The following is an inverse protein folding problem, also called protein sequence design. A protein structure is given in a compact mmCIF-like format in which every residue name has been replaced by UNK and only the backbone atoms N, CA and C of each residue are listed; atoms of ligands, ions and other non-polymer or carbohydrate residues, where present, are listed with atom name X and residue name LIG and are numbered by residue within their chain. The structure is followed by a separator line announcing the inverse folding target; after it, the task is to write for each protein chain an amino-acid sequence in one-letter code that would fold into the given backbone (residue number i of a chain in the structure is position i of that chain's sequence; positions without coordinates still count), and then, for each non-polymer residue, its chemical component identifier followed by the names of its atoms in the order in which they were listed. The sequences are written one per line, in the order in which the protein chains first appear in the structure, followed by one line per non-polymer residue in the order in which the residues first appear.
data_IF_827939055464
#
_entry.id   IF_827939055464
#
_cell.length_a   1.000
_cell.length_b   1.000
_cell.length_c   1.000
_cell.angle_alpha   90.00
_cell.angle_beta   90.00
_cell.angle_gamma   90.00
#
_symmetry.space_group_name_H-M   'P 1'
#
loop_
_entity.id
_entity.type
_entity.pdbx_description
1 polymer ?
#
# COMPACT_ATOMS: atom_id res chain seq x y z
N UNK A 1 22.64 5.85 -12.93
CA UNK A 1 21.68 4.88 -12.83
C UNK A 1 21.42 4.29 -11.78
N UNK A 2 20.51 4.10 -10.56
CA UNK A 2 20.67 3.34 -9.86
C UNK A 2 19.85 1.90 -9.87
N UNK A 3 20.46 1.18 -9.29
CA UNK A 3 19.94 -0.15 -9.57
C UNK A 3 19.18 -0.17 -8.69
N UNK A 4 18.30 -1.44 -9.31
CA UNK A 4 17.44 -1.81 -8.22
C UNK A 4 17.79 -2.69 -6.84
N UNK A 5 19.28 -3.24 -6.91
CA UNK A 5 19.54 -4.21 -5.68
C UNK A 5 20.01 -2.85 -4.94
N UNK A 6 20.85 -1.63 -5.50
CA UNK A 6 20.72 -0.54 -4.61
C UNK A 6 19.28 -0.16 -3.68
N UNK A 7 18.45 -0.15 -4.62
CA UNK A 7 17.39 0.96 -4.03
C UNK A 7 16.43 -0.38 -2.82
N UNK A 8 17.06 -2.00 -2.97
CA UNK A 8 16.83 -2.80 -1.77
C UNK A 8 17.29 -2.67 -0.98
N UNK A 9 18.95 -2.58 -0.95
CA UNK A 9 19.62 -2.97 0.40
C UNK A 9 19.06 -1.57 1.39
N UNK A 10 18.77 -0.19 0.45
CA UNK A 10 18.84 0.90 0.85
C UNK A 10 17.35 1.03 1.78
N UNK A 11 16.71 0.43 1.35
CA UNK A 11 15.13 -0.03 1.43
C UNK A 11 14.90 -0.65 3.05
N UNK A 12 15.93 -1.80 2.67
CA UNK A 12 15.89 -2.90 3.74
C UNK A 12 16.87 -2.58 5.23
N UNK A 13 17.45 -1.15 4.67
CA UNK A 13 18.03 -0.75 6.23
C UNK A 13 17.24 0.10 6.81
N UNK A 14 16.83 0.87 5.66
CA UNK A 14 15.99 1.88 6.66
C UNK A 14 14.40 1.35 7.27
N UNK A 15 14.16 -0.08 6.23
CA UNK A 15 13.22 -1.14 7.18
C UNK A 15 13.10 -1.29 8.80
N UNK A 16 14.90 -1.64 8.78
CA UNK A 16 15.38 -1.86 9.59
C UNK A 16 15.85 -0.80 10.64
N UNK A 17 16.10 0.36 10.17
CA UNK A 17 16.29 1.55 11.73
C UNK A 17 14.96 2.17 12.07
N UNK A 18 13.51 1.66 10.94
CA UNK A 18 12.71 2.41 11.44
C UNK A 18 11.46 1.19 12.25
N UNK A 19 11.97 0.24 12.37
CA UNK A 19 11.20 -1.27 13.34
C UNK A 19 10.51 -1.92 12.46
N UNK A 20 10.78 -1.95 10.97
CA UNK A 20 9.57 -2.61 9.75
C UNK A 20 10.11 -3.85 10.04
N UNK A 21 8.85 -4.91 10.67
CA UNK A 21 9.04 -6.23 10.65
C UNK A 21 9.08 -6.90 9.54
N UNK A 22 8.74 -6.21 8.31
CA UNK A 22 8.56 -7.39 7.28
C UNK A 22 8.85 -6.36 6.21
N UNK A 23 9.81 -6.77 4.91
CA UNK A 23 10.44 -6.44 3.93
C UNK A 23 10.50 -7.40 2.66
N UNK A 24 9.79 -7.70 1.74
CA UNK A 24 9.51 -7.87 0.57
C UNK A 24 9.68 -7.40 -0.80
N UNK A 25 9.99 -8.12 -1.73
CA UNK A 25 9.22 -7.54 -3.53
C UNK A 25 8.44 -8.58 -3.68
N UNK A 26 7.25 -7.55 -4.45
CA UNK A 26 6.31 -7.89 -5.40
C UNK A 26 6.27 -7.01 -6.81
N UNK A 27 6.06 -7.44 -7.70
CA UNK A 27 6.46 -6.76 -9.11
C UNK A 27 6.96 -5.80 -8.98
N UNK A 28 8.45 -6.18 -9.10
CA UNK A 28 9.52 -5.05 -9.10
C UNK A 28 9.54 -3.88 -8.03
N UNK A 29 8.64 -3.86 -7.19
CA UNK A 29 8.47 -2.81 -6.26
C UNK A 29 8.75 -3.77 -4.55
N UNK A 30 9.32 -2.64 -3.69
CA UNK A 30 9.84 -3.34 -2.64
C UNK A 30 8.49 -3.14 -1.51
N UNK A 31 7.96 -4.44 -0.74
CA UNK A 31 6.67 -3.69 0.34
C UNK A 31 7.45 -4.06 1.42
N UNK A 32 7.50 -2.95 2.66
CA UNK A 32 7.53 -2.86 3.71
C UNK A 32 6.45 -2.44 4.67
N UNK A 33 6.67 -3.33 5.80
CA UNK A 33 5.27 -3.37 6.46
C UNK A 33 5.71 -3.53 7.92
N UNK A 34 5.26 -2.79 9.29
CA UNK A 34 5.69 -2.31 10.12
C UNK A 34 5.57 -3.44 11.25
N UNK A 35 4.28 -3.84 11.35
CA UNK A 35 3.18 -5.30 12.35
C UNK A 35 2.00 -5.95 11.00
N UNK A 36 2.07 -7.36 11.90
CA UNK A 36 0.83 -7.15 10.96
C UNK A 36 -0.52 -6.97 11.60
N UNK A 37 -1.91 -6.13 10.69
CA UNK A 37 -2.51 -5.54 10.33
C UNK A 37 -2.00 -4.19 9.91
N UNK A 38 -0.86 -3.67 9.75
CA UNK A 38 -0.52 -2.76 9.18
C UNK A 38 -0.81 -3.04 7.55
N UNK A 39 -1.22 -1.48 6.94
CA UNK A 39 -0.97 -1.46 5.83
C UNK A 39 0.55 -1.63 5.10
N UNK A 40 1.10 -2.30 4.00
CA UNK A 40 2.01 -2.24 3.39
C UNK A 40 2.55 -1.66 2.89
N UNK A 41 3.63 -0.59 2.62
CA UNK A 41 4.12 0.90 2.21
C UNK A 41 4.87 0.10 1.08
N UNK A 42 4.44 0.54 -0.69
CA UNK A 42 5.09 0.23 -1.51
C UNK A 42 6.25 1.36 -1.82
N UNK A 43 7.31 0.56 -2.53
CA UNK A 43 8.62 1.80 -2.96
C UNK A 43 9.21 1.21 -4.27
N UNK A 44 9.12 1.92 -4.94
CA UNK A 44 9.75 2.01 -6.70
C UNK A 44 10.72 2.44 -6.88
N UNK A 45 10.89 3.59 -6.15
CA UNK A 45 12.16 4.77 -6.01
C UNK A 45 12.79 4.54 -4.99
N UNK A 46 14.21 5.44 -4.78
CA UNK A 46 14.79 6.07 -3.72
C UNK A 46 13.72 7.51 -2.96
N UNK A 47 13.21 7.89 -3.87
CA UNK A 47 12.58 9.46 -3.64
C UNK A 47 11.34 9.07 -2.60
N UNK A 48 10.66 7.76 -3.05
CA UNK A 48 9.66 7.37 -1.93
C UNK A 48 9.42 6.30 -0.69
N UNK A 49 11.13 6.01 -1.28
CA UNK A 49 11.65 5.56 0.12
C UNK A 49 11.99 6.67 1.19
N UNK A 50 12.48 7.57 0.65
CA UNK A 50 12.99 8.87 1.56
C UNK A 50 12.09 9.44 1.76
N UNK A 51 10.48 9.96 1.54
CA UNK A 51 9.34 10.19 2.15
C UNK A 51 9.01 9.62 3.00
N UNK A 52 8.95 8.17 2.70
CA UNK A 52 8.32 7.23 3.80
C UNK A 52 9.27 7.36 5.06
N UNK A 53 10.58 7.41 5.00
CA UNK A 53 11.75 6.94 6.20
C UNK A 53 11.41 8.71 6.59
N UNK A 54 11.87 9.64 5.86
CA UNK A 54 12.07 11.01 6.61
C UNK A 54 10.78 11.82 6.72
N UNK A 55 10.00 11.23 6.51
CA UNK A 55 8.14 11.56 7.31
C UNK A 55 7.33 10.62 7.33
N UNK A 56 7.64 10.15 8.77
CA UNK A 56 6.57 9.22 9.02
C UNK A 56 5.25 8.92 8.38
N UNK A 57 4.92 7.87 8.36
CA UNK A 57 3.84 7.74 7.01
C UNK A 57 2.51 7.91 7.34
N UNK A 58 2.29 8.71 7.22
CA UNK A 58 0.26 9.34 7.02
C UNK A 58 -0.08 8.14 6.39
N UNK A 59 -0.87 7.28 7.41
CA UNK A 59 -1.44 6.06 6.09
C UNK A 59 -2.24 6.32 5.12
N UNK A 60 -1.56 5.62 4.08
CA UNK A 60 -2.52 5.54 2.89
C UNK A 60 -3.46 4.28 3.16
N UNK A 61 -4.40 4.98 4.55
CA UNK A 61 -5.57 4.07 4.62
C UNK A 61 -6.60 4.37 3.30
N UNK A 62 -6.74 3.67 2.59
CA UNK A 62 -7.05 1.63 2.47
C UNK A 62 -7.16 1.91 0.77
N UNK A 63 -6.96 0.20 0.54
CA UNK A 63 -7.79 -0.35 -0.62
C UNK A 63 -8.32 -1.20 -0.20
N UNK A 64 -9.60 -1.13 0.58
CA UNK A 64 -11.15 -1.76 0.47
C UNK A 64 -12.04 -0.52 1.04
N UNK A 65 -13.22 -0.63 -0.07
CA UNK A 65 -14.18 -1.80 -0.50
C UNK A 65 -14.75 -1.62 -1.52
N UNK A 66 -15.51 -2.28 -2.46
CA UNK A 66 -16.58 -2.16 -2.88
C UNK A 66 -17.06 -1.17 -4.20
N UNK A 67 -16.99 -1.54 -5.07
CA UNK A 67 -17.79 -1.81 -6.28
C UNK A 67 -19.35 -1.33 -5.86
N UNK A 68 -19.90 -0.19 -5.67
CA UNK A 68 -21.04 0.04 -5.68
C UNK A 68 -21.66 -1.18 -7.13
N UNK A 69 -21.69 -2.05 -7.03
CA UNK A 69 -23.01 -2.40 -7.40
C UNK A 69 -23.92 -1.94 -7.28
N UNK A 70 -24.51 -1.36 -8.44
CA UNK A 70 -25.99 -0.62 -8.39
C UNK A 70 -27.18 -1.17 -7.97
N UNK A 71 -27.00 -2.60 -6.89
CA UNK A 71 -28.19 -3.40 -6.49
C UNK A 71 -29.38 -2.90 -5.80
N UNK A 72 -29.52 -1.72 -5.85
CA UNK A 72 -31.13 -1.14 -5.95
C UNK A 72 -31.74 -0.65 -6.90
N UNK A 73 -32.19 -1.65 -8.09
CA UNK A 73 -33.12 -1.30 -8.79
C UNK A 73 -34.58 -2.05 -7.88
N UNK A 74 -34.76 -1.16 -7.44
CA UNK A 74 -36.42 -1.17 -6.39
C UNK A 74 -37.33 -2.07 -7.34
N UNK A 75 -37.22 -3.65 -6.42
CA UNK A 75 -38.47 -4.58 -6.18
C UNK A 75 -39.77 -3.44 -6.35
N UNK A 76 -40.65 -3.18 -7.33
CA UNK A 76 -42.09 -3.13 -6.58
C UNK A 76 -43.17 -2.14 -7.05
N UNK A 77 -43.19 -1.82 -8.04
CA UNK A 77 -44.73 -1.69 -8.53
C UNK A 77 -45.40 -1.67 -9.70
N UNK A 78 -46.26 -2.75 -9.60
CA UNK A 78 -47.21 -3.41 -10.17
C UNK A 78 -48.37 -2.06 -10.80
N UNK A 79 -48.71 -1.88 -12.31
CA UNK A 79 -49.32 -1.18 -12.50
C UNK A 79 -51.49 -1.29 -12.32
N UNK A 80 -51.74 -0.84 -11.56
CA UNK A 80 -52.92 -1.03 -11.15
C UNK A 80 -54.03 0.13 -11.37
N UNK A 81 -54.12 0.40 -12.52
CA UNK A 81 -55.92 0.49 -12.88
C UNK A 81 -55.69 0.25 -14.75
#
# INVERSE_FOLDING_TARGET
MNSFRQLFRSARNAAKEHGYKYCWIRNGAILIRKQEGNPAIHIQNMEELERYMGHAPAAPAAPTERSPAPASQQYGAAPGY
#
